data_IF_000897154886
#
_entry.id   IF_000897154886
#
_cell.length_a   1.000
_cell.length_b   1.000
_cell.length_c   1.000
_cell.angle_alpha   90.00
_cell.angle_beta   90.00
_cell.angle_gamma   90.00
#
_symmetry.space_group_name_H-M   'P 1'
#
loop_
_entity.id
_entity.type
_entity.pdbx_description
1 polymer ?
#
# COMPACT_ATOMS: atom_id res chain seq x y z
N UNK A 1 36.04 -45.35 4.51
CA UNK A 1 37.03 -46.26 5.44
C UNK A 1 36.42 -47.47 6.03
N UNK A 2 35.63 -48.82 6.13
CA UNK A 2 34.80 -49.25 7.09
C UNK A 2 33.74 -48.79 7.71
N UNK A 3 32.32 -49.23 7.66
CA UNK A 3 31.98 -50.24 7.34
C UNK A 3 31.32 -50.82 8.68
N UNK A 4 29.89 -51.47 8.72
CA UNK A 4 29.02 -52.66 9.06
C UNK A 4 28.62 -52.20 10.82
N UNK A 5 27.23 -52.87 11.17
CA UNK A 5 26.03 -53.45 10.07
C UNK A 5 25.23 -54.23 11.67
N UNK A 6 23.94 -54.56 11.62
CA UNK A 6 22.83 -54.99 12.05
C UNK A 6 22.81 -54.58 13.53
N UNK A 7 21.04 -54.34 13.71
CA UNK A 7 19.62 -55.21 13.39
C UNK A 7 19.02 -56.18 14.39
N UNK A 8 18.43 -55.52 15.23
CA UNK A 8 17.36 -56.89 15.81
C UNK A 8 16.17 -56.77 16.11
N UNK A 9 14.71 -56.75 15.93
CA UNK A 9 13.33 -56.65 16.37
C UNK A 9 13.40 -57.63 17.24
N UNK A 10 12.33 -57.31 18.12
CA UNK A 10 11.49 -58.34 19.07
C UNK A 10 10.51 -57.91 19.70
N UNK A 11 9.36 -58.63 18.76
CA UNK A 11 7.61 -58.44 19.41
C UNK A 11 7.71 -59.49 20.71
N UNK A 12 6.85 -59.05 21.92
CA UNK A 12 5.97 -60.19 22.76
C UNK A 12 4.55 -59.58 22.82
N UNK A 13 3.71 -60.01 22.45
CA UNK A 13 2.12 -59.50 22.98
C UNK A 13 1.85 -60.33 24.84
N UNK A 14 1.00 -59.27 25.32
CA UNK A 14 0.06 -60.55 26.06
C UNK A 14 -1.35 -59.30 26.51
N UNK A 15 -2.44 -60.10 25.87
CA UNK A 15 -3.74 -59.90 26.66
C UNK A 15 -3.77 -60.40 27.92
N UNK A 16 -5.09 -59.90 28.84
CA UNK A 16 -6.49 -59.36 28.60
C UNK A 16 -7.04 -58.63 29.80
N UNK A 17 -8.27 -58.48 29.57
CA UNK A 17 -8.95 -58.40 30.78
C UNK A 17 -10.76 -57.69 30.08
N UNK A 18 -11.39 -58.29 29.58
CA UNK A 18 -12.96 -57.77 29.05
C UNK A 18 -13.74 -57.49 30.31
N UNK A 19 -14.32 -56.54 30.16
CA UNK A 19 -15.75 -56.34 30.69
C UNK A 19 -16.88 -55.40 29.74
N UNK A 20 -18.08 -56.36 29.55
CA UNK A 20 -19.37 -56.09 28.79
C UNK A 20 -19.85 -55.00 29.81
N UNK A 21 -19.86 -53.87 29.13
CA UNK A 21 -21.16 -52.47 29.28
C UNK A 21 -21.80 -52.12 27.63
N UNK A 22 -23.49 -52.67 27.93
CA UNK A 22 -24.00 -52.61 27.55
C UNK A 22 -24.49 -51.65 25.89
N UNK A 23 -24.54 -52.33 24.76
CA UNK A 23 -25.35 -51.26 23.55
C UNK A 23 -25.99 -49.83 23.54
N UNK A 24 -25.97 -49.16 22.97
CA UNK A 24 -26.76 -48.06 22.12
C UNK A 24 -26.57 -47.78 21.37
N UNK A 25 -27.71 -47.75 19.95
CA UNK A 25 -27.76 -48.20 19.06
C UNK A 25 -27.38 -46.86 17.98
N UNK A 26 -26.61 -47.35 16.58
CA UNK A 26 -26.83 -46.88 15.34
C UNK A 26 -26.22 -45.92 15.16
N UNK A 27 -24.78 -45.72 13.95
CA UNK A 27 -24.73 -44.83 13.28
C UNK A 27 -24.01 -45.50 12.50
N UNK A 28 -24.22 -45.87 11.29
CA UNK A 28 -23.98 -46.21 10.03
C UNK A 28 -22.76 -45.98 9.19
N UNK A 29 -21.15 -46.92 9.53
CA UNK A 29 -20.14 -46.08 8.84
C UNK A 29 -20.67 -45.78 7.72
N UNK A 30 -20.59 -44.39 7.17
CA UNK A 30 -20.34 -44.18 5.84
C UNK A 30 -18.69 -44.22 5.45
N UNK A 31 -18.45 -45.28 5.07
CA UNK A 31 -16.87 -44.97 4.17
C UNK A 31 -17.13 -44.37 2.75
N UNK A 32 -16.87 -43.26 2.07
CA UNK A 32 -16.50 -43.29 0.90
C UNK A 32 -15.87 -42.16 0.65
N UNK A 33 -14.30 -42.53 0.26
CA UNK A 33 -13.39 -41.94 -0.37
C UNK A 33 -14.19 -41.38 -1.86
N UNK A 34 -14.13 -40.23 -1.52
CA UNK A 34 -15.09 -39.04 -2.56
C UNK A 34 -13.72 -38.36 -3.89
N UNK A 35 -13.53 -39.33 -4.33
CA UNK A 35 -12.61 -38.80 -5.71
C UNK A 35 -12.64 -37.05 -6.38
N UNK A 36 -14.10 -36.63 -6.89
CA UNK A 36 -14.32 -35.95 -7.23
C UNK A 36 -15.55 -34.84 -6.61
N UNK A 37 -15.15 -33.42 -6.54
CA UNK A 37 -16.00 -32.33 -5.81
C UNK A 37 -17.63 -32.40 -6.25
N UNK A 38 -18.54 -32.77 -5.69
CA UNK A 38 -19.76 -32.13 -5.87
C UNK A 38 -20.28 -30.59 -6.89
N UNK A 39 -20.87 -30.96 -8.07
CA UNK A 39 -21.31 -29.94 -8.50
C UNK A 39 -22.72 -29.22 -7.52
N UNK A 40 -21.69 -28.07 -6.42
CA UNK A 40 -22.72 -27.28 -5.64
C UNK A 40 -23.26 -26.40 -6.56
N UNK A 41 -24.53 -26.15 -6.00
CA UNK A 41 -25.77 -25.58 -6.79
C UNK A 41 -25.10 -24.13 -7.11
N UNK A 42 -25.12 -23.55 -8.08
CA UNK A 42 -25.18 -22.31 -8.27
C UNK A 42 -25.35 -21.23 -7.26
N UNK A 43 -24.57 -20.79 -6.41
CA UNK A 43 -24.85 -19.58 -5.17
C UNK A 43 -24.94 -18.33 -6.22
N UNK A 44 -26.48 -17.68 -5.60
CA UNK A 44 -27.10 -17.35 -6.28
C UNK A 44 -26.19 -15.66 -6.18
N UNK A 45 -25.95 -15.28 -7.48
CA UNK A 45 -24.94 -14.17 -8.13
C UNK A 45 -25.64 -13.34 -7.12
N UNK A 46 -24.17 -12.59 -6.85
CA UNK A 46 -24.45 -11.46 -5.73
C UNK A 46 -24.46 -10.41 -5.86
N UNK A 47 -25.57 -9.90 -6.01
CA UNK A 47 -25.65 -8.10 -6.57
C UNK A 47 -24.23 -7.46 -6.44
N UNK A 48 -23.78 -6.94 -7.71
CA UNK A 48 -22.89 -6.09 -7.45
C UNK A 48 -23.17 -4.67 -6.31
N UNK A 49 -21.97 -4.59 -5.10
CA UNK A 49 -22.37 -3.68 -4.27
C UNK A 49 -22.65 -2.20 -5.02
N UNK A 50 -23.65 -1.81 -4.60
CA UNK A 50 -24.10 -0.65 -5.03
C UNK A 50 -22.88 0.53 -4.79
N UNK A 51 -23.25 1.23 -6.17
CA UNK A 51 -21.70 2.07 -5.96
C UNK A 51 -21.72 3.21 -4.44
N UNK A 52 -20.60 3.32 -4.05
CA UNK A 52 -21.25 4.12 -2.80
C UNK A 52 -21.03 6.00 -3.48
N UNK A 53 -22.27 6.29 -3.24
CA UNK A 53 -22.07 7.44 -3.74
C UNK A 53 -21.19 8.72 -2.77
N UNK A 54 -20.25 8.92 -3.61
CA UNK A 54 -19.36 10.05 -3.01
C UNK A 54 -20.03 11.12 -2.17
N UNK A 55 -20.24 11.58 -1.05
CA UNK A 55 -21.01 12.64 -1.11
C UNK A 55 -20.44 13.97 -1.64
N UNK A 56 -21.77 14.86 -2.22
CA UNK A 56 -21.60 16.45 -2.88
C UNK A 56 -20.21 16.92 -2.27
N UNK A 57 -19.40 17.23 -3.16
CA UNK A 57 -18.74 18.43 -2.79
C UNK A 57 -18.97 19.82 -2.36
N UNK A 58 -18.97 20.05 -1.30
CA UNK A 58 -19.17 21.87 -1.19
C UNK A 58 -18.87 22.61 -2.21
N UNK A 59 -19.80 23.65 -2.36
CA UNK A 59 -19.53 24.51 -3.37
C UNK A 59 -18.93 26.08 -2.92
N UNK A 60 -18.58 26.87 -3.38
CA UNK A 60 -18.24 28.29 -3.20
C UNK A 60 -18.18 28.96 -4.42
N UNK A 61 -18.09 30.03 -3.49
CA UNK A 61 -18.68 31.66 -4.84
C UNK A 61 -17.25 32.03 -5.66
N UNK A 62 -17.01 31.63 -6.53
CA UNK A 62 -16.11 32.49 -7.34
C UNK A 62 -16.31 33.59 -7.40
N UNK A 63 -14.94 34.19 -8.08
CA UNK A 63 -14.80 35.75 -8.17
C UNK A 63 -15.90 36.63 -9.56
N UNK A 64 -16.39 35.93 -9.86
CA UNK A 64 -17.98 36.49 -10.57
C UNK A 64 -19.20 35.77 -10.08
N UNK A 65 -19.05 35.36 -9.07
CA UNK A 65 -20.72 34.91 -8.54
C UNK A 65 -21.12 33.41 -8.93
N UNK A 66 -19.96 32.77 -9.88
CA UNK A 66 -20.10 31.07 -10.57
C UNK A 66 -20.07 30.26 -9.48
N UNK A 67 -20.91 29.51 -8.96
CA UNK A 67 -20.46 28.18 -7.90
C UNK A 67 -19.63 27.28 -8.57
N UNK A 68 -18.57 27.30 -7.84
CA UNK A 68 -17.56 26.54 -8.03
C UNK A 68 -17.19 25.42 -7.06
N UNK A 69 -17.20 23.94 -7.34
CA UNK A 69 -16.72 23.00 -6.12
C UNK A 69 -15.23 23.38 -5.76
N UNK A 70 -15.08 23.04 -4.36
CA UNK A 70 -14.18 22.96 -3.33
C UNK A 70 -12.85 22.80 -4.65
N UNK A 71 -12.53 21.47 -5.09
CA UNK A 71 -11.77 21.05 -5.23
C UNK A 71 -11.20 21.56 -6.16
N UNK A 72 -12.37 22.40 -7.52
CA UNK A 72 -12.02 23.23 -8.30
C UNK A 72 -11.41 24.54 -8.15
N UNK A 73 -11.85 24.73 -6.73
CA UNK A 73 -10.99 26.41 -6.21
C UNK A 73 -9.91 26.03 -5.50
N UNK A 74 -9.20 24.75 -4.78
CA UNK A 74 -7.99 24.48 -4.35
C UNK A 74 -7.42 24.05 -5.71
N UNK A 75 -7.65 23.67 -6.95
CA UNK A 75 -6.58 24.02 -8.83
C UNK A 75 -6.65 24.63 -8.95
N UNK A 76 -6.62 26.22 -8.28
CA UNK A 76 -6.62 27.58 -8.67
C UNK A 76 -5.82 27.92 -7.87
N UNK A 77 -5.80 27.66 -6.50
CA UNK A 77 -4.40 27.67 -5.43
C UNK A 77 -3.29 26.93 -5.79
N UNK A 78 -3.15 26.03 -7.13
CA UNK A 78 -2.48 24.94 -7.49
C UNK A 78 -1.98 23.83 -6.44
N UNK A 79 -3.28 23.69 -5.71
CA UNK A 79 -3.67 22.44 -4.86
C UNK A 79 -4.23 21.42 -5.27
N UNK A 80 -3.22 20.54 -4.81
CA UNK A 80 -3.47 18.91 -5.77
C UNK A 80 -4.18 18.06 -4.43
N UNK A 81 -5.28 16.69 -4.67
CA UNK A 81 -5.30 15.76 -3.85
C UNK A 81 -5.37 14.42 -4.48
N UNK A 82 -4.35 13.87 -3.72
CA UNK A 82 -4.96 12.36 -3.50
C UNK A 82 -5.02 11.73 -2.62
N UNK A 83 -6.14 11.63 -2.39
CA UNK A 83 -7.11 11.10 -1.05
C UNK A 83 -7.72 9.50 -1.11
N UNK A 84 -7.35 8.89 -1.95
CA UNK A 84 -8.18 7.36 -2.57
C UNK A 84 -6.33 6.54 -2.61
N UNK A 85 -7.08 5.22 -3.37
CA UNK A 85 -5.82 4.71 -3.78
C UNK A 85 -5.48 5.17 -5.17
N UNK A 86 -4.53 4.53 -5.53
CA UNK A 86 -3.49 4.78 -6.73
C UNK A 86 -3.98 4.10 -7.76
N UNK A 87 -4.81 4.66 -8.77
CA UNK A 87 -5.41 3.96 -9.61
C UNK A 87 -5.25 4.64 -11.42
N UNK A 88 -5.31 3.88 -12.32
CA UNK A 88 -5.36 4.59 -13.51
C UNK A 88 -6.03 6.18 -13.67
N UNK A 89 -7.12 6.18 -12.95
CA UNK A 89 -8.17 6.97 -13.34
C UNK A 89 -7.54 8.03 -12.50
N UNK A 90 -7.53 7.80 -10.84
CA UNK A 90 -6.58 8.99 -10.41
C UNK A 90 -5.57 9.96 -10.60
N UNK A 91 -4.99 8.52 -11.18
CA UNK A 91 -3.21 9.17 -11.81
C UNK A 91 -3.53 9.95 -13.30
N UNK A 92 -4.51 9.63 -14.30
CA UNK A 92 -4.66 10.31 -15.12
C UNK A 92 -5.30 12.02 -15.06
N UNK A 93 -6.10 11.83 -13.85
CA UNK A 93 -6.74 13.26 -13.26
C UNK A 93 -5.12 14.22 -13.05
N UNK A 94 -4.45 13.64 -12.53
CA UNK A 94 -3.14 13.89 -11.17
C UNK A 94 -2.51 14.60 -12.56
N UNK A 95 -2.01 13.75 -13.43
CA UNK A 95 -0.99 14.23 -14.16
C UNK A 95 -1.45 15.23 -15.44
N UNK A 96 -3.00 14.82 -16.13
CA UNK A 96 -3.46 16.16 -16.18
C UNK A 96 -3.22 17.74 -15.80
N UNK A 97 -3.88 17.48 -14.30
CA UNK A 97 -4.04 18.96 -13.68
C UNK A 97 -1.92 19.04 -13.32
N UNK A 98 -1.18 18.54 -13.10
CA UNK A 98 0.14 18.66 -13.03
C UNK A 98 0.62 19.37 -14.21
N UNK A 99 0.31 19.13 -15.21
CA UNK A 99 0.45 19.24 -16.71
C UNK A 99 -0.16 20.79 -17.18
N UNK A 100 -1.63 20.77 -16.56
CA UNK A 100 -2.16 21.72 -16.51
C UNK A 100 -1.71 23.07 -15.47
N UNK A 101 -1.30 23.04 -14.21
CA UNK A 101 -0.69 24.05 -13.66
C UNK A 101 0.70 24.48 -13.86
N UNK A 102 1.68 23.14 -14.38
CA UNK A 102 3.15 23.49 -15.29
C UNK A 102 2.49 24.54 -16.49
N UNK A 103 1.66 24.84 -17.21
CA UNK A 103 1.26 25.03 -18.48
C UNK A 103 0.81 26.81 -18.17
N UNK A 104 0.28 26.83 -17.19
CA UNK A 104 -0.53 27.67 -16.47
C UNK A 104 0.91 28.65 -15.75
N UNK A 105 1.67 28.38 -14.81
CA UNK A 105 2.60 29.24 -14.13
C UNK A 105 3.78 28.31 -13.93
N UNK A 106 4.98 28.49 -15.22
CA UNK A 106 5.87 27.06 -14.89
C UNK A 106 6.58 27.30 -13.43
N UNK A 107 6.73 28.35 -13.41
CA UNK A 107 7.46 28.81 -11.90
C UNK A 107 7.19 28.50 -10.83
N UNK A 108 5.56 28.63 -10.49
CA UNK A 108 5.12 28.84 -9.35
C UNK A 108 5.28 27.08 -8.75
N UNK A 109 5.15 27.08 -7.81
CA UNK A 109 5.14 25.43 -6.83
C UNK A 109 3.78 25.11 -6.99
N UNK A 110 3.68 23.92 -7.05
CA UNK A 110 2.34 23.08 -7.17
C UNK A 110 2.44 21.85 -5.51
N UNK A 111 0.85 22.22 -4.80
CA UNK A 111 1.08 21.65 -3.72
C UNK A 111 0.47 20.43 -3.63
N UNK A 112 1.00 18.77 -3.47
CA UNK A 112 -0.05 17.44 -3.32
C UNK A 112 -0.10 16.93 -2.17
N UNK A 113 -1.43 17.31 -1.92
CA UNK A 113 -1.57 16.25 -0.35
C UNK A 113 -2.03 14.96 -0.90
N UNK A 114 -1.26 14.27 0.65
CA UNK A 114 -1.62 12.77 -0.48
C UNK A 114 -2.42 11.80 1.28
N UNK A 115 -3.35 11.28 1.26
CA UNK A 115 -4.05 10.40 2.33
C UNK A 115 -4.22 9.33 0.98
N UNK A 116 -2.96 8.51 1.23
CA UNK A 116 -3.43 6.86 0.33
C UNK A 116 -2.93 5.84 0.90
N UNK A 117 -3.44 4.90 0.86
CA UNK A 117 -2.99 3.34 0.78
C UNK A 117 -2.29 2.85 0.38
N UNK A 118 -1.73 3.83 -0.69
CA UNK A 118 -1.27 2.98 -2.30
C UNK A 118 -2.02 2.51 -3.38
N UNK A 119 -1.73 1.81 -4.06
CA UNK A 119 -1.92 1.33 -5.07
C UNK A 119 -1.59 0.64 -6.27
N UNK A 120 -1.72 0.93 -7.62
CA UNK A 120 -1.12 0.48 -8.94
C UNK A 120 0.33 1.18 -8.98
N UNK A 121 1.44 0.56 -9.06
CA UNK A 121 2.86 1.15 -9.24
C UNK A 121 2.76 1.59 -10.53
N UNK A 122 2.28 1.40 -11.77
CA UNK A 122 2.58 1.68 -13.30
C UNK A 122 1.99 3.09 -12.95
N UNK A 123 0.75 3.38 -12.39
CA UNK A 123 -0.13 4.15 -12.05
C UNK A 123 0.62 5.89 -11.11
N UNK A 124 1.31 5.11 -10.23
CA UNK A 124 1.86 5.99 -9.43
C UNK A 124 3.24 6.77 -9.86
N UNK A 125 3.80 5.17 -10.51
CA UNK A 125 5.02 6.09 -11.64
C UNK A 125 5.03 6.90 -12.68
N UNK A 126 3.60 6.90 -13.14
CA UNK A 126 3.09 7.56 -14.47
C UNK A 126 2.63 9.61 -13.56
N UNK A 127 2.13 9.29 -11.86
CA UNK A 127 2.35 10.67 -11.62
C UNK A 127 3.70 11.08 -11.19
N UNK A 128 4.45 9.84 -10.94
CA UNK A 128 6.32 10.28 -10.36
C UNK A 128 7.02 10.94 -11.52
N UNK A 129 6.65 10.43 -12.34
CA UNK A 129 7.82 10.52 -13.99
C UNK A 129 6.92 12.08 -14.51
N UNK A 130 5.86 12.36 -14.07
CA UNK A 130 5.09 13.89 -14.07
C UNK A 130 5.61 14.75 -13.46
N UNK A 131 5.64 14.67 -12.09
CA UNK A 131 6.44 15.52 -11.25
C UNK A 131 7.83 15.85 -11.23
N UNK A 132 8.61 14.76 -11.98
CA UNK A 132 10.02 14.81 -12.52
C UNK A 132 10.11 15.49 -13.93
N UNK A 133 8.99 15.67 -14.30
CA UNK A 133 9.14 16.22 -16.21
C UNK A 133 8.46 17.51 -16.26
N UNK A 134 7.90 17.82 -15.46
CA UNK A 134 7.14 19.54 -15.09
C UNK A 134 8.43 20.67 -14.37
N UNK A 135 8.37 21.59 -15.20
CA UNK A 135 10.06 22.23 -14.62
C UNK A 135 9.51 23.06 -13.07
N UNK A 136 8.10 22.85 -12.41
CA UNK A 136 7.80 23.29 -11.14
C UNK A 136 7.93 22.56 -10.13
N UNK A 137 8.49 23.23 -8.71
CA UNK A 137 8.67 22.80 -7.97
C UNK A 137 7.16 21.68 -7.37
N UNK A 138 7.31 20.15 -6.78
CA UNK A 138 6.01 19.49 -7.06
C UNK A 138 6.36 19.46 -4.96
N UNK A 139 5.68 20.06 -4.03
CA UNK A 139 5.67 20.15 -2.38
C UNK A 139 4.99 18.80 -2.60
N UNK A 140 4.84 18.20 -1.50
CA UNK A 140 4.14 16.61 -1.10
C UNK A 140 3.45 17.04 0.36
N UNK A 141 2.66 16.96 0.67
CA UNK A 141 2.43 17.00 2.61
C UNK A 141 1.57 16.14 2.83
N UNK A 142 1.76 15.00 3.75
CA UNK A 142 1.09 14.08 3.85
C UNK A 142 0.01 14.52 5.11
N UNK A 143 -1.46 14.23 4.84
CA UNK A 143 -2.19 14.30 6.03
C UNK A 143 -2.98 12.43 6.11
N UNK A 144 -3.53 12.09 7.43
CA UNK A 144 -4.18 10.88 7.36
C UNK A 144 -2.68 9.76 7.48
N UNK A 145 -2.49 9.46 6.14
CA UNK A 145 -1.70 8.14 5.81
C UNK A 145 -1.17 8.15 4.47
N UNK A 146 0.24 7.76 4.32
CA UNK A 146 1.21 7.29 2.71
C UNK A 146 1.42 6.50 3.55
N UNK A 147 0.82 5.05 2.48
CA UNK A 147 1.32 3.84 2.70
C UNK A 147 1.60 3.54 1.34
N UNK A 148 2.63 2.32 0.94
CA UNK A 148 3.10 1.78 -0.28
C UNK A 148 3.56 3.02 -1.36
N UNK A 149 2.61 2.63 -2.78
CA UNK A 149 2.86 3.87 -3.70
C UNK A 149 2.56 5.16 -3.48
N UNK A 150 1.37 5.49 -2.18
CA UNK A 150 1.04 6.89 -1.62
C UNK A 150 2.64 7.30 -0.89
N UNK A 151 3.47 6.66 -0.22
CA UNK A 151 4.33 7.39 0.34
C UNK A 151 5.69 7.24 -0.50
N UNK A 152 5.90 6.29 -1.29
CA UNK A 152 6.74 7.07 -2.21
C UNK A 152 6.66 8.47 -3.24
N UNK A 153 5.12 8.72 -3.65
CA UNK A 153 4.98 10.03 -4.23
C UNK A 153 5.03 11.24 -3.34
N UNK A 154 5.32 11.00 -1.90
CA UNK A 154 5.11 11.86 -0.64
C UNK A 154 6.76 11.86 -0.84
N UNK A 155 7.71 10.83 -0.76
CA UNK A 155 8.84 10.93 -0.85
C UNK A 155 9.57 11.63 -2.16
N UNK A 156 8.75 11.26 -3.28
CA UNK A 156 9.05 11.88 -4.44
C UNK A 156 9.38 13.55 -4.84
N UNK A 157 8.64 14.14 -3.72
CA UNK A 157 8.12 15.62 -3.66
C UNK A 157 9.73 16.52 -3.96
N UNK A 158 9.73 17.79 -4.70
CA UNK A 158 11.01 18.61 -4.61
C UNK A 158 11.72 18.57 -2.80
N UNK A 159 12.91 17.91 -2.73
CA UNK A 159 13.85 18.14 -1.76
C UNK A 159 13.55 19.87 -0.96
N UNK A 160 13.31 19.15 0.89
CA UNK A 160 12.97 20.46 1.52
C UNK A 160 12.02 20.77 0.99
N UNK A 161 10.72 20.65 0.65
CA UNK A 161 9.21 20.74 0.43
C UNK A 161 8.84 19.35 0.54
N UNK A 162 8.78 18.56 1.47
CA UNK A 162 8.22 17.25 1.35
C UNK A 162 8.15 17.35 2.89
N UNK A 163 6.64 17.44 3.62
CA UNK A 163 6.08 17.35 4.73
C UNK A 163 4.96 16.51 4.99
N UNK A 164 4.66 16.81 6.38
CA UNK A 164 3.44 15.45 7.03
C UNK A 164 3.58 16.06 7.98
N UNK A 165 1.86 16.11 8.62
CA UNK A 165 1.16 16.25 9.78
C UNK A 165 1.24 15.58 10.79
N UNK A 166 1.65 16.19 11.82
CA UNK A 166 2.59 15.63 13.38
C UNK A 166 1.33 13.88 13.87
N UNK A 167 0.57 13.74 13.53
CA UNK A 167 -0.54 12.16 13.61
C UNK A 167 -0.75 11.33 12.01
N UNK A 168 0.04 12.00 10.90
CA UNK A 168 -0.36 11.16 9.88
C UNK A 168 1.44 9.41 10.01
N UNK A 169 0.59 8.93 9.08
CA UNK A 169 1.42 7.42 8.90
C UNK A 169 1.66 7.47 7.89
N UNK A 170 3.44 7.05 7.89
CA UNK A 170 4.02 6.83 6.58
C UNK A 170 4.28 5.37 6.47
N UNK A 171 4.32 4.27 5.54
CA UNK A 171 4.48 3.15 5.11
C UNK A 171 4.96 2.64 4.24
N UNK A 172 5.89 1.88 4.36
CA UNK A 172 6.77 1.26 3.36
C UNK A 172 7.03 0.42 3.10
N UNK A 173 6.48 -0.47 1.87
CA UNK A 173 7.66 -2.16 1.51
C UNK A 173 7.39 -2.28 -0.19
N UNK A 174 7.87 -3.67 -0.10
CA UNK A 174 7.86 -4.00 -1.55
C UNK A 174 6.46 -4.53 -2.30
N UNK A 175 6.70 -3.91 -3.29
CA UNK A 175 5.71 -4.29 -4.34
C UNK A 175 4.83 -6.02 -4.11
N UNK A 176 3.69 -5.83 -4.07
CA UNK A 176 2.82 -6.83 -4.35
C UNK A 176 2.07 -7.28 -5.36
N UNK A 177 2.19 -8.56 -6.16
CA UNK A 177 2.15 -8.73 -7.24
C UNK A 177 1.32 -10.77 -7.76
N UNK A 178 0.54 -10.97 -8.10
CA UNK A 178 0.43 -12.22 -8.54
C UNK A 178 0.58 -13.10 -10.12
N UNK A 179 0.82 -14.24 -10.04
CA UNK A 179 1.04 -14.49 -11.44
C UNK A 179 0.50 -15.70 -11.73
N UNK A 180 0.07 -16.23 -12.84
CA UNK A 180 -0.95 -17.47 -13.10
C UNK A 180 -0.75 -17.74 -14.30
N UNK A 181 -0.28 -19.23 -15.14
CA UNK A 181 -0.51 -19.28 -16.29
C UNK A 181 0.75 -20.45 -16.75
N UNK A 182 1.17 -20.34 -17.80
CA UNK A 182 2.03 -21.97 -17.91
C UNK A 182 3.00 -21.14 -17.07
N UNK A 183 4.49 -22.33 -17.09
CA UNK A 183 5.42 -22.06 -16.32
C UNK A 183 6.06 -20.79 -16.48
N UNK A 184 6.37 -20.70 -18.19
CA UNK A 184 7.37 -19.59 -18.75
C UNK A 184 6.14 -18.54 -18.62
N UNK A 185 5.12 -18.22 -18.29
CA UNK A 185 4.33 -16.86 -17.81
C UNK A 185 4.79 -16.04 -16.69
N UNK A 186 4.42 -17.41 -15.97
CA UNK A 186 4.67 -16.99 -14.78
C UNK A 186 6.29 -16.75 -14.02
N UNK A 187 7.38 -17.42 -14.91
CA UNK A 187 8.89 -16.97 -14.90
C UNK A 187 8.87 -15.67 -15.21
N UNK A 188 8.31 -14.91 -16.84
CA UNK A 188 8.18 -13.64 -16.83
C UNK A 188 7.88 -13.10 -16.16
N UNK A 189 6.36 -13.17 -15.30
CA UNK A 189 5.63 -11.98 -14.18
C UNK A 189 6.70 -11.75 -12.96
N UNK A 190 7.46 -13.09 -12.51
CA UNK A 190 8.38 -13.19 -11.79
C UNK A 190 9.19 -12.64 -11.83
N UNK A 191 10.10 -12.32 -13.04
CA UNK A 191 11.33 -11.47 -13.57
C UNK A 191 10.67 -10.00 -13.73
N UNK A 192 9.58 -10.15 -13.87
CA UNK A 192 8.88 -8.38 -14.23
C UNK A 192 8.91 -7.65 -12.69
N UNK A 193 8.30 -8.35 -11.75
CA UNK A 193 8.09 -7.44 -10.51
C UNK A 193 9.30 -7.83 -9.51
N UNK A 194 10.47 -8.54 -9.73
CA UNK A 194 11.80 -8.22 -8.87
C UNK A 194 12.38 -7.06 -9.70
N UNK A 195 12.09 -6.85 -11.06
CA UNK A 195 12.95 -5.29 -11.59
C UNK A 195 12.61 -4.29 -11.71
N UNK A 196 10.87 -4.39 -11.37
CA UNK A 196 10.12 -3.32 -10.39
C UNK A 196 10.12 -2.97 -8.70
N UNK A 197 10.52 -4.13 -8.61
CA UNK A 197 11.01 -4.07 -6.43
C UNK A 197 12.79 -3.28 -6.52
N UNK A 198 13.35 -3.56 -8.04
CA UNK A 198 14.80 -3.12 -7.60
C UNK A 198 14.59 -1.50 -7.97
N UNK A 199 14.11 -1.01 -8.92
CA UNK A 199 13.55 -0.16 -9.60
C UNK A 199 12.88 1.16 -8.14
N UNK A 200 11.97 0.71 -7.50
CA UNK A 200 11.23 1.06 -6.60
C UNK A 200 12.10 1.48 -5.49
N UNK A 201 13.18 0.37 -5.45
CA UNK A 201 14.38 0.84 -3.84
C UNK A 201 15.57 1.40 -4.21
N UNK A 202 15.60 1.68 -5.63
CA UNK A 202 16.67 2.30 -5.80
C UNK A 202 16.10 4.03 -6.01
N UNK A 203 14.76 4.26 -6.39
CA UNK A 203 14.06 5.93 -6.09
C UNK A 203 14.41 6.14 -4.88
N UNK A 204 13.73 5.51 -4.21
CA UNK A 204 13.45 5.71 -2.36
C UNK A 204 15.16 5.77 -1.52
N UNK A 205 15.96 4.52 -2.29
CA UNK A 205 17.58 5.07 -1.55
C UNK A 205 18.00 6.69 -2.13
N UNK A 206 17.42 7.17 -3.87
CA UNK A 206 18.17 8.74 -4.02
C UNK A 206 17.31 9.53 -3.44
N UNK A 207 16.12 9.19 -2.70
CA UNK A 207 15.66 10.67 -2.41
C UNK A 207 15.39 10.70 -0.94
N UNK A 208 15.69 9.52 -0.40
CA UNK A 208 15.91 9.28 1.44
C UNK A 208 17.19 9.85 1.71
N UNK A 209 17.97 9.40 0.72
CA UNK A 209 19.78 9.47 1.08
C UNK A 209 20.75 8.19 1.56
N UNK A 210 19.28 6.72 2.07
CA UNK A 210 19.53 5.60 2.42
C UNK A 210 20.04 4.79 1.97
N UNK A 211 21.03 3.51 1.79
CA UNK A 211 21.89 2.81 1.15
C UNK A 211 20.41 2.04 0.48
N UNK A 212 20.73 1.81 -0.88
CA UNK A 212 19.81 0.58 -1.35
C UNK A 212 19.43 -0.96 -0.88
N UNK A 213 20.53 -1.23 -0.06
CA UNK A 213 20.23 -2.63 0.60
C UNK A 213 19.63 -2.34 2.16
N UNK A 214 20.00 -1.11 2.71
CA UNK A 214 18.79 -0.78 3.98
C UNK A 214 17.56 -0.27 3.24
N UNK A 215 17.34 -0.12 1.98
CA UNK A 215 16.07 0.15 1.75
C UNK A 215 15.13 -1.15 1.45
N UNK A 216 15.83 -1.49 0.74
CA UNK A 216 15.73 -3.79 0.75
C UNK A 216 14.96 -4.50 1.66
N UNK A 217 16.31 -4.20 2.57
CA UNK A 217 15.89 -4.73 4.36
C UNK A 217 14.42 -4.19 4.55
N UNK A 218 14.54 -2.78 5.08
CA UNK A 218 13.39 -2.24 5.35
C UNK A 218 12.15 -2.06 4.77
N UNK A 219 11.97 -2.22 3.34
CA UNK A 219 11.29 -2.95 2.55
C UNK A 219 10.67 -4.26 2.47
N UNK A 220 11.14 -5.36 3.28
CA UNK A 220 11.14 -6.62 2.88
C UNK A 220 9.74 -7.05 3.30
N UNK A 221 9.02 -6.32 4.55
CA UNK A 221 7.77 -6.03 5.26
C UNK A 221 6.82 -4.79 5.45
N UNK A 222 5.92 -4.59 6.12
CA UNK A 222 5.63 -3.24 5.90
C UNK A 222 6.18 -2.86 7.47
N UNK A 223 6.76 -1.51 6.98
CA UNK A 223 7.65 -1.01 7.77
C UNK A 223 7.04 0.44 8.29
N UNK A 224 6.40 0.55 9.22
CA UNK A 224 5.47 2.38 9.68
C UNK A 224 6.41 2.54 10.63
N UNK A 225 6.35 4.16 9.85
CA UNK A 225 7.01 5.33 10.39
C UNK A 225 5.62 6.38 10.98
N UNK A 226 6.17 6.89 12.07
CA UNK A 226 5.37 8.41 12.96
C UNK A 226 6.05 8.92 11.79
N UNK A 227 5.77 10.26 10.97
CA UNK A 227 5.88 11.58 10.69
C UNK A 227 7.78 11.94 10.87
N UNK A 228 7.89 12.24 12.29
CA UNK A 228 9.26 12.32 13.01
C UNK A 228 10.32 11.19 12.35
N UNK A 229 10.15 9.71 12.87
CA UNK A 229 10.85 8.40 12.01
C UNK A 229 10.90 8.97 10.48
N UNK A 230 10.06 9.16 9.91
CA UNK A 230 9.59 9.50 8.57
C UNK A 230 11.16 10.62 7.86
N UNK A 231 10.49 11.32 8.48
CA UNK A 231 11.96 12.99 8.91
C UNK A 231 13.34 12.06 8.23
N UNK A 232 13.28 11.62 10.04
CA UNK A 232 14.56 10.64 10.03
C UNK A 232 15.64 10.39 8.88
N UNK A 233 14.31 9.30 8.77
CA UNK A 233 14.99 7.92 8.14
C UNK A 233 15.29 9.20 6.01
N UNK A 234 14.42 9.80 6.68
CA UNK A 234 14.28 10.67 4.96
C UNK A 234 13.50 11.06 3.46
N UNK A 235 11.96 10.49 4.44
CA UNK A 235 11.09 10.55 3.19
C UNK A 235 10.71 11.93 3.27
N UNK A 236 10.56 12.65 3.84
CA UNK A 236 10.28 13.77 4.09
C UNK A 236 11.12 14.76 4.89
N UNK A 237 11.02 16.10 4.68
CA UNK A 237 11.78 17.45 5.39
C UNK A 237 11.34 18.15 6.82
N UNK A 238 9.77 18.40 6.78
CA UNK A 238 9.54 18.65 8.00
C UNK A 238 8.08 18.27 8.94
N UNK A 239 8.10 18.01 9.72
CA UNK A 239 6.91 17.60 10.68
C UNK A 239 6.18 19.20 10.70
N UNK A 240 5.05 19.40 10.03
CA UNK A 240 4.39 20.68 10.20
C UNK A 240 3.63 20.35 11.61
N UNK A 241 4.51 21.78 12.45
CA UNK A 241 3.65 22.10 13.71
C UNK A 241 2.33 23.11 13.65
N UNK A 242 1.35 22.29 14.14
CA UNK A 242 0.25 23.40 14.21
C UNK A 242 0.35 24.62 15.37
N UNK A 243 0.56 26.15 14.61
CA UNK A 243 0.93 27.31 15.37
C UNK A 243 -0.28 27.77 16.39
N UNK A 244 -1.70 26.74 15.76
CA UNK A 244 -2.85 27.22 16.94
C UNK A 244 -3.61 26.27 17.83
N UNK A 245 -2.51 24.74 18.01
CA UNK A 245 -2.88 23.68 18.86
C UNK A 245 -2.69 24.32 19.84
N UNK A 246 -3.92 25.05 20.67
CA UNK A 246 -4.02 25.22 22.42
C UNK A 246 -4.11 23.51 22.84
N UNK A 247 -4.23 22.38 21.80
CA UNK A 247 -4.71 20.93 22.15
C UNK A 247 -3.14 20.34 22.99
N UNK A 248 -3.24 19.86 24.19
CA UNK A 248 -1.82 19.71 24.55
C UNK A 248 -1.42 18.17 23.88
N UNK A 249 -0.30 18.19 22.99
CA UNK A 249 0.13 17.04 22.41
C UNK A 249 0.08 15.79 23.57
N UNK A 250 -0.21 14.84 24.04
CA UNK A 250 0.32 13.39 24.42
C UNK A 250 1.31 12.79 24.34
N UNK A 251 2.33 12.56 24.59
CA UNK A 251 3.57 11.74 24.86
C UNK A 251 2.77 10.35 24.05
N UNK A 252 3.45 10.05 22.83
CA UNK A 252 3.04 8.94 22.15
C UNK A 252 3.46 7.34 22.49
N UNK A 253 2.74 6.52 22.13
CA UNK A 253 3.67 4.82 22.62
C UNK A 253 4.79 4.93 21.33
N UNK A 254 5.48 3.91 21.63
CA UNK A 254 6.71 3.71 20.77
C UNK A 254 5.73 2.78 19.75
N UNK A 255 6.32 2.35 18.50
CA UNK A 255 5.57 0.88 18.12
C UNK A 255 6.00 -0.25 17.73
N UNK A 256 7.87 -0.20 19.03
CA UNK A 256 8.65 -1.37 18.92
C UNK A 256 8.61 -1.60 20.27
N UNK A 257 8.10 -0.80 20.83
CA UNK A 257 8.13 -1.24 22.92
C UNK A 257 7.18 -2.17 23.19
#
# INVERSE_FOLDING_TARGET
MIMRIVALLALATSASAFTMGQVGRTSSVKSSLRMYPTMDEPEPEKKPPKPRTRPPLPTVTGSEGSQVDVISRLLKDRILLLGTDVNDEMANVLVAQLLYLANEDPDADITLYINSPGGSVSAGLAIYDTMKFIPCDVQTVCFGMAASMGAFLLGAGTPGKRKSLPNARIMIHQPLGGAQGQASDIEIQAKEILFVKACLNKYIAEYTGQEVEKIAEDTDRDFFMTPYEAQDYGIIDEVLTTKTSHIPVPAMPSLYD
#
